data_IF_442924931520
#
_entry.id   IF_442924931520
#
_cell.length_a   1.000
_cell.length_b   1.000
_cell.length_c   1.000
_cell.angle_alpha   90.00
_cell.angle_beta   90.00
_cell.angle_gamma   90.00
#
_symmetry.space_group_name_H-M   'P 1'
#
loop_
_entity.id
_entity.type
_entity.pdbx_description
1 polymer ?
#
# COMPACT_ATOMS: atom_id res chain seq x y z
N UNK A 1 3.42 -7.81 -12.03
CA UNK A 1 4.07 -7.11 -11.20
C UNK A 1 5.67 -7.18 -11.25
N UNK A 2 5.81 -5.72 -10.87
CA UNK A 2 6.70 -6.02 -10.64
C UNK A 2 7.75 -6.47 -9.93
N UNK A 3 9.09 -6.45 -9.93
CA UNK A 3 9.67 -7.72 -9.61
C UNK A 3 9.91 -6.81 -7.89
N UNK A 4 10.07 -5.78 -7.69
CA UNK A 4 10.28 -4.93 -6.23
C UNK A 4 9.16 -5.28 -5.44
N UNK A 5 7.79 -5.18 -5.82
CA UNK A 5 6.74 -5.94 -5.37
C UNK A 5 6.24 -7.23 -5.18
N UNK A 6 7.00 -7.50 -4.11
CA UNK A 6 6.66 -9.22 -3.82
C UNK A 6 5.23 -9.54 -3.68
N UNK A 7 4.64 -9.21 -2.97
CA UNK A 7 3.25 -9.37 -2.37
C UNK A 7 2.00 -8.28 -2.10
N UNK A 8 1.09 -7.80 -2.70
CA UNK A 8 0.32 -7.18 -2.04
C UNK A 8 -1.65 -7.47 -1.96
N UNK A 9 -2.29 -7.21 -0.83
CA UNK A 9 -2.92 -7.62 -1.05
C UNK A 9 -4.08 -5.58 -0.08
N UNK A 10 -5.27 -5.81 -0.68
CA UNK A 10 -6.11 -6.69 -1.55
C UNK A 10 -5.59 -7.21 -2.84
N UNK A 11 -5.76 -8.26 -3.65
CA UNK A 11 -5.09 -8.58 -4.39
C UNK A 11 -6.14 -7.77 -6.19
N UNK A 12 -5.35 -7.51 -7.39
CA UNK A 12 -5.87 -6.71 -8.13
C UNK A 12 -7.65 -7.51 -8.66
N UNK A 13 -8.49 -6.38 -8.51
CA UNK A 13 -9.67 -6.76 -8.52
C UNK A 13 -10.60 -7.46 -7.80
N UNK A 14 -9.88 -7.78 -6.68
CA UNK A 14 -10.47 -8.44 -5.53
C UNK A 14 -11.56 -7.81 -5.16
N UNK A 15 -12.52 -8.06 -4.73
CA UNK A 15 -13.81 -7.68 -3.36
C UNK A 15 -13.53 -8.16 -2.28
N UNK A 16 -13.08 -7.03 -1.19
CA UNK A 16 -13.29 -7.58 -0.11
C UNK A 16 -14.07 -6.28 1.03
N UNK A 17 -14.17 -6.83 2.39
CA UNK A 17 -14.92 -5.72 2.95
C UNK A 17 -14.37 -4.44 3.49
N UNK A 18 -15.17 -3.70 3.69
CA UNK A 18 -14.79 -1.95 4.03
C UNK A 18 -13.89 -1.75 5.13
N UNK A 19 -13.72 -2.61 5.88
CA UNK A 19 -12.64 -2.91 7.38
C UNK A 19 -10.92 -3.19 6.44
N UNK A 20 -10.79 -3.86 5.46
CA UNK A 20 -9.86 -4.46 4.94
C UNK A 20 -8.65 -3.48 4.91
N UNK A 21 -7.66 -4.24 4.95
CA UNK A 21 -6.15 -3.57 5.24
C UNK A 21 -5.68 -3.94 4.17
N UNK A 22 -4.46 -3.06 3.77
CA UNK A 22 -4.03 -2.46 2.39
C UNK A 22 -2.58 -2.98 3.11
N UNK A 23 -2.07 -4.51 1.93
CA UNK A 23 -0.43 -5.00 2.34
C UNK A 23 0.63 -4.95 1.21
N UNK A 24 1.53 -4.56 2.04
CA UNK A 24 2.64 -4.07 0.88
C UNK A 24 3.96 -4.24 1.25
N UNK A 25 4.52 -5.90 0.60
CA UNK A 25 5.78 -6.36 0.99
C UNK A 25 7.02 -6.08 -0.13
N UNK A 26 8.01 -5.61 0.21
CA UNK A 26 8.75 -5.08 -0.73
C UNK A 26 10.28 -5.99 -0.43
N UNK A 27 11.19 -5.59 -0.65
CA UNK A 27 12.38 -6.36 -0.54
C UNK A 27 13.35 -5.28 1.01
N UNK A 28 13.83 -6.00 1.94
CA UNK A 28 14.43 -5.43 2.93
C UNK A 28 15.21 -4.14 2.07
N UNK A 29 15.20 -2.91 2.58
CA UNK A 29 16.38 -2.14 2.17
C UNK A 29 15.32 -0.99 1.12
N UNK A 30 13.83 -0.93 0.95
CA UNK A 30 12.98 -0.52 0.26
C UNK A 30 12.39 0.37 1.09
N UNK A 31 12.09 1.68 0.69
CA UNK A 31 10.59 2.58 1.71
C UNK A 31 9.77 2.48 0.54
N UNK A 32 8.28 2.88 0.89
CA UNK A 32 7.10 3.13 -0.17
C UNK A 32 6.26 4.07 0.65
N UNK A 33 5.94 4.94 -0.93
CA UNK A 33 4.94 6.01 -0.07
C UNK A 33 3.38 5.38 -0.59
N UNK A 34 1.85 5.25 -0.37
CA UNK A 34 1.17 4.84 -0.35
C UNK A 34 -0.09 5.88 -0.92
N UNK A 35 -0.58 5.70 -2.40
CA UNK A 35 -1.14 6.78 -2.42
C UNK A 35 -2.39 5.97 -2.89
N UNK A 36 -3.78 6.05 -1.90
CA UNK A 36 -5.23 5.35 -2.33
C UNK A 36 -5.84 6.25 -3.09
N UNK A 37 -6.95 6.40 -3.69
CA UNK A 37 -8.18 7.64 -4.11
C UNK A 37 -7.13 8.36 -4.46
N UNK A 38 -6.25 9.21 -5.34
CA UNK A 38 -5.50 10.13 -5.44
C UNK A 38 -4.76 10.83 -3.96
N UNK A 39 -4.92 10.48 -2.75
CA UNK A 39 -4.45 11.17 -1.50
C UNK A 39 -3.62 10.02 -0.92
N UNK A 40 -2.13 10.53 -0.96
CA UNK A 40 -1.29 10.45 0.07
C UNK A 40 -1.41 9.98 0.90
N UNK A 41 -1.22 8.89 1.63
CA UNK A 41 -1.51 8.25 3.21
C UNK A 41 0.37 9.10 3.85
N UNK A 42 -0.44 9.19 4.86
CA UNK A 42 0.74 9.62 6.21
C UNK A 42 1.80 8.62 6.26
N UNK A 43 2.89 8.50 6.04
CA UNK A 43 3.82 7.56 6.33
C UNK A 43 3.23 7.17 8.45
N UNK A 44 3.10 8.14 9.22
CA UNK A 44 3.07 7.85 9.92
C UNK A 44 1.68 6.94 10.84
N UNK A 45 0.76 6.75 9.76
CA UNK A 45 -0.01 5.73 9.45
C UNK A 45 0.07 4.46 8.83
N UNK A 46 1.42 4.29 8.31
CA UNK A 46 1.58 2.73 8.10
C UNK A 46 2.34 2.07 8.80
N UNK A 47 2.21 0.94 9.17
CA UNK A 47 2.92 0.20 10.23
C UNK A 47 4.17 -0.45 8.89
N UNK A 48 5.35 0.19 9.37
CA UNK A 48 6.26 -0.54 7.86
C UNK A 48 7.52 -1.27 9.25
N UNK A 49 7.40 -2.31 8.91
CA UNK A 49 8.46 -3.42 8.95
C UNK A 49 9.76 -3.73 8.63
N UNK A 50 10.82 -2.90 8.89
CA UNK A 50 12.09 -2.37 7.98
C UNK A 50 12.55 -3.89 7.85
N UNK A 51 12.53 -4.32 8.92
CA UNK A 51 13.28 -5.63 9.17
C UNK A 51 12.83 -6.96 8.19
N UNK A 52 11.61 -6.72 7.72
CA UNK A 52 11.25 -7.81 6.94
C UNK A 52 10.63 -7.17 5.29
N UNK A 53 10.44 -6.18 5.06
CA UNK A 53 9.96 -4.97 4.19
C UNK A 53 8.51 -5.10 4.04
N UNK A 54 8.18 -5.44 5.20
CA UNK A 54 6.49 -5.20 5.15
C UNK A 54 6.01 -3.99 5.49
N UNK A 55 4.75 -3.12 4.83
CA UNK A 55 3.92 -1.69 5.28
C UNK A 55 2.27 -2.67 5.55
N UNK A 56 1.78 -2.12 6.39
CA UNK A 56 0.75 -2.37 6.57
C UNK A 56 -0.10 -1.08 6.39
N UNK A 57 -1.16 -1.08 6.12
CA UNK A 57 -2.22 0.05 6.65
C UNK A 57 -3.46 -0.33 6.58
N UNK A 58 -4.49 0.21 7.90
CA UNK A 58 -5.61 0.03 8.38
C UNK A 58 -6.47 1.06 8.32
N UNK A 59 -8.02 0.88 7.63
CA UNK A 59 -8.54 1.96 8.02
C UNK A 59 -9.24 2.27 9.54
N UNK A 60 -9.26 3.48 10.09
CA UNK A 60 -9.97 3.47 10.92
C UNK A 60 -9.94 4.63 11.76
N UNK A 61 -10.24 5.11 12.90
CA UNK A 61 -10.50 6.44 13.32
C UNK A 61 -9.41 7.11 13.38
N UNK A 62 -9.20 8.09 13.38
CA UNK A 62 -8.27 9.35 13.49
C UNK A 62 -7.15 9.07 12.25
N UNK A 63 -7.32 7.89 11.44
CA UNK A 63 -6.50 7.66 10.12
C UNK A 63 -7.36 8.82 8.69
N UNK A 64 -6.63 8.69 7.19
CA UNK A 64 -7.00 9.27 6.64
C UNK A 64 -8.31 8.66 6.34
N UNK A 65 -8.53 7.56 6.23
CA UNK A 65 -9.96 6.65 5.92
C UNK A 65 -10.66 6.42 6.73
N UNK A 66 -11.65 6.31 7.46
CA UNK A 66 -12.27 5.52 8.33
C UNK A 66 -12.57 4.16 8.23
N UNK A 67 -13.18 4.26 6.78
CA UNK A 67 -13.19 3.24 6.44
C UNK A 67 -13.30 3.56 4.67
N UNK A 68 -13.41 1.83 4.24
CA UNK A 68 -13.74 2.54 2.65
C UNK A 68 -14.95 2.14 2.29
N UNK A 69 -15.47 3.76 2.04
CA UNK A 69 -16.89 3.77 0.91
C UNK A 69 -17.27 2.32 -0.19
N UNK A 70 -17.91 1.82 -0.17
CA UNK A 70 -18.78 0.75 -1.06
C UNK A 70 -18.25 1.04 -2.68
N UNK A 71 -17.44 0.16 -3.20
CA UNK A 71 -17.09 0.49 -4.98
C UNK A 71 -15.81 0.20 -4.86
N UNK A 72 -15.21 0.90 -6.04
CA UNK A 72 -13.85 0.77 -6.69
C UNK A 72 -12.95 1.74 -6.00
N UNK A 73 -11.72 1.58 -5.89
CA UNK A 73 -10.82 1.97 -5.17
C UNK A 73 -9.23 1.61 -5.89
N UNK A 74 -8.43 2.95 -5.97
CA UNK A 74 -7.13 2.70 -6.96
C UNK A 74 -6.11 3.04 -5.48
N UNK A 75 -4.98 1.92 -5.80
CA UNK A 75 -3.71 1.68 -4.84
C UNK A 75 -2.50 2.05 -5.82
N UNK A 76 -1.86 3.29 -5.43
CA UNK A 76 -0.91 3.41 -6.05
C UNK A 76 0.45 3.34 -4.84
N UNK A 77 1.55 2.60 -5.19
CA UNK A 77 2.61 2.17 -4.40
C UNK A 77 3.67 2.60 -5.29
N UNK A 78 4.76 3.96 -4.29
CA UNK A 78 6.03 3.84 -5.24
C UNK A 78 6.71 4.07 -4.43
N UNK A 79 8.10 3.33 -4.77
CA UNK A 79 8.88 2.39 -4.34
C UNK A 79 10.51 3.10 -4.14
N UNK A 80 11.20 3.59 -2.95
CA UNK A 80 12.68 3.58 -3.18
C UNK A 80 13.59 3.27 -2.70
N UNK A 81 14.94 2.75 -2.67
CA UNK A 81 15.74 1.94 -2.36
C UNK A 81 16.67 2.69 -1.64
N UNK A 82 16.78 2.81 0.01
CA UNK A 82 17.14 3.51 0.96
C UNK A 82 18.65 3.80 0.72
N UNK A 83 19.57 2.37 0.21
CA UNK A 83 21.11 2.78 0.60
C UNK A 83 21.11 2.03 -1.08
N UNK A 84 22.23 2.22 -1.97
CA UNK A 84 22.94 2.06 -2.95
C UNK A 84 22.55 2.25 -4.19
N UNK A 85 22.69 2.26 -5.08
CA UNK A 85 22.19 2.65 -6.63
C UNK A 85 20.72 2.91 -6.71
N UNK A 86 20.63 3.59 -7.03
CA UNK A 86 19.03 4.22 -6.64
C UNK A 86 18.07 3.55 -7.62
N UNK A 87 17.20 3.03 -6.92
CA UNK A 87 16.01 2.23 -7.77
C UNK A 87 14.90 2.88 -6.91
N UNK A 88 13.90 3.20 -8.27
CA UNK A 88 12.64 3.82 -7.83
C UNK A 88 11.76 3.13 -9.06
N UNK A 89 9.97 3.39 -9.05
CA UNK A 89 9.50 2.93 -9.28
C UNK A 89 8.06 3.09 -9.16
N UNK A 90 6.93 2.74 -9.37
CA UNK A 90 5.60 2.61 -8.95
C UNK A 90 5.14 1.44 -9.58
N UNK A 91 3.68 1.08 -8.86
CA UNK A 91 3.44 0.29 -9.36
C UNK A 91 1.65 0.28 -9.01
N UNK A 92 0.32 0.44 -9.55
CA UNK A 92 -1.02 0.31 -9.48
C UNK A 92 -1.86 -0.86 -10.01
N UNK A 93 -2.70 -0.55 -8.89
CA UNK A 93 -4.22 -1.16 -9.30
C UNK A 93 -5.45 -1.10 -8.44
N UNK A 94 -6.18 -1.95 -8.44
CA UNK A 94 -7.55 -1.76 -8.24
C UNK A 94 -8.41 -2.60 -7.32
N UNK A 95 -9.17 -2.48 -6.89
CA UNK A 95 -9.70 -3.19 -5.64
C UNK A 95 -11.25 -2.64 -5.35
N UNK A 96 -12.32 -4.09 -4.98
CA UNK A 96 -13.61 -3.10 -4.89
C UNK A 96 -13.98 -3.27 -3.46
N UNK A 97 -14.62 -2.70 -2.39
CA UNK A 97 -15.19 -2.81 -1.37
C UNK A 97 -17.05 -3.61 -1.59
N UNK A 98 -17.94 -4.16 -0.77
CA UNK A 98 -18.93 -4.50 -0.92
C UNK A 98 -19.10 -4.01 0.89
#
# INVERSE_FOLDING_TARGET
MPQVIEDIYPLPNDQVPQQSSIIVDVPVGYEIVLIVDNYIIPAQEILFQDAIGLATWRPGPNKSFESWTAGKHTVVVQWSKTTGLPDVGEFSWIFYTY
#
